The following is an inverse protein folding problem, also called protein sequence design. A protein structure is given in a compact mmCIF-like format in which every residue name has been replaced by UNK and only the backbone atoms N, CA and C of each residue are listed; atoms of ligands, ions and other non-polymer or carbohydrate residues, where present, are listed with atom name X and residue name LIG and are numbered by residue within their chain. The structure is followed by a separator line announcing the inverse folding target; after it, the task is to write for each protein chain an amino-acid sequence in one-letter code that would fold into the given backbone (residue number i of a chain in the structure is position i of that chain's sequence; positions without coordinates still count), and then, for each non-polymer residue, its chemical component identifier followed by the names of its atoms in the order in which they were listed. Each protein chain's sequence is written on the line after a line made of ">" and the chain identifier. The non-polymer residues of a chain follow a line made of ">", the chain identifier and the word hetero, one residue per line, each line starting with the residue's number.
data_IF_008220717792
#
_entry.id   IF_008220717792
#
_cell.length_a   1.000
_cell.length_b   1.000
_cell.length_c   1.000
_cell.angle_alpha   90.00
_cell.angle_beta   90.00
_cell.angle_gamma   90.00
#
_symmetry.space_group_name_H-M   'P 1'
#
loop_
_entity.id
_entity.type
_entity.pdbx_description
1 polymer ?
#
# COMPACT_ATOMS: atom_id res chain seq x y z
N UNK A 1 -0.33 6.71 24.57
CA UNK A 1 -1.00 5.77 23.98
C UNK A 1 0.51 5.76 22.62
N UNK A 2 1.23 4.76 22.80
CA UNK A 2 2.16 4.67 21.23
C UNK A 2 0.76 4.00 20.10
N UNK A 3 0.82 4.41 19.13
CA UNK A 3 -0.09 3.98 17.88
C UNK A 3 0.45 2.57 17.94
N UNK A 4 -1.29 1.67 18.08
CA UNK A 4 -1.05 -0.14 17.40
C UNK A 4 -0.72 0.13 16.54
N UNK A 5 0.84 -0.76 16.61
CA UNK A 5 1.50 -1.80 15.72
C UNK A 5 0.65 -2.04 14.30
N UNK A 6 0.69 -1.78 13.58
CA UNK A 6 -0.50 -1.97 12.56
C UNK A 6 0.30 -3.94 12.20
N UNK A 7 -0.59 -4.37 11.97
CA UNK A 7 0.36 -6.15 11.26
C UNK A 7 0.11 -5.99 10.15
N UNK A 8 1.44 -6.52 9.34
CA UNK A 8 1.51 -6.76 8.02
C UNK A 8 0.18 -7.43 7.18
N UNK A 9 -0.47 -8.25 7.86
CA UNK A 9 -1.67 -8.71 7.81
C UNK A 9 -3.04 -7.58 7.22
N UNK A 10 -3.03 -6.38 8.40
CA UNK A 10 -3.98 -5.60 8.68
C UNK A 10 -3.85 -4.77 7.64
N UNK A 11 -2.33 -4.18 7.52
CA UNK A 11 -1.97 -3.38 6.58
C UNK A 11 -2.22 -3.60 4.80
N UNK A 12 -2.23 -5.14 4.64
CA UNK A 12 -2.51 -5.53 3.42
C UNK A 12 -3.85 -5.34 3.23
N UNK A 13 -5.11 -6.14 4.18
CA UNK A 13 -6.17 -6.25 4.07
C UNK A 13 -6.51 -4.91 3.45
N UNK A 14 -6.04 -3.46 4.39
CA UNK A 14 -6.30 -2.26 4.50
C UNK A 14 -6.56 -1.95 3.08
N UNK A 15 -5.36 -2.12 2.71
CA UNK A 15 -4.61 -1.61 0.95
C UNK A 15 -5.52 -2.54 0.06
N UNK A 16 -6.27 -3.92 0.16
CA UNK A 16 -6.83 -4.65 -0.95
C UNK A 16 -8.08 -4.30 -1.11
N UNK A 17 -8.67 -3.61 0.27
CA UNK A 17 -9.83 -3.04 0.01
C UNK A 17 -10.11 -1.66 -0.57
N UNK A 18 -8.92 -1.09 -0.10
CA UNK A 18 -8.64 0.57 -1.10
C UNK A 18 -8.74 0.56 -2.17
N UNK A 19 -7.71 -0.44 -2.73
CA UNK A 19 -7.85 -0.50 -4.07
C UNK A 19 -8.26 -1.59 -5.25
N UNK A 20 -9.35 -2.67 -4.24
CA UNK A 20 -9.97 -3.50 -4.35
C UNK A 20 -10.88 -3.19 -6.38
N UNK A 21 -11.46 -1.81 -6.34
CA UNK A 21 -11.82 -1.60 -7.78
C UNK A 21 -11.15 -1.27 -8.92
N UNK A 22 -9.44 -1.47 -8.70
CA UNK A 22 -8.62 -1.36 -9.53
C UNK A 22 -7.76 -2.27 -9.95
N UNK A 23 -7.79 -3.14 -9.20
CA UNK A 23 -7.24 -4.51 -9.14
C UNK A 23 -7.84 -5.18 -10.46
N UNK A 24 -7.56 -5.78 -11.42
CA UNK A 24 -7.99 -7.23 -12.33
C UNK A 24 -8.27 -8.48 -11.31
N UNK A 25 -9.35 -9.19 -11.78
CA UNK A 25 -9.49 -10.49 -10.92
C UNK A 25 -8.42 -11.48 -10.99
N UNK A 26 -7.20 -11.52 -11.70
CA UNK A 26 -6.14 -12.35 -11.34
C UNK A 26 -5.11 -11.65 -9.87
N UNK A 27 -5.06 -10.06 -9.81
CA UNK A 27 -4.65 -9.46 -9.30
C UNK A 27 -4.86 -9.38 -7.85
N UNK A 28 -6.21 -9.32 -7.95
CA UNK A 28 -7.44 -9.81 -6.41
C UNK A 28 -6.93 -11.37 -6.00
N UNK A 29 -7.00 -12.10 -7.00
CA UNK A 29 -6.90 -13.57 -6.31
C UNK A 29 -5.49 -13.71 -6.27
N UNK A 30 -4.49 -13.41 -6.71
CA UNK A 30 -2.81 -13.85 -5.93
C UNK A 30 -2.85 -12.60 -4.55
N UNK A 31 -3.39 -11.74 -4.12
CA UNK A 31 -3.50 -11.23 -3.37
C UNK A 31 -4.22 -11.84 -1.91
N UNK A 32 -5.51 -12.49 -2.47
CA UNK A 32 -6.34 -13.13 -1.48
C UNK A 32 -5.55 -14.48 -1.17
N UNK A 33 -4.17 -15.27 -1.96
CA UNK A 33 -3.65 -16.29 -1.38
C UNK A 33 -2.50 -15.99 -0.84
N UNK A 34 -1.92 -14.84 -1.56
CA UNK A 34 -0.94 -14.58 -0.33
C UNK A 34 -1.46 -13.84 1.01
N UNK A 35 -2.35 -13.33 1.04
CA UNK A 35 -3.02 -12.85 2.55
C UNK A 35 -3.42 -14.33 3.26
N UNK A 36 -4.03 -14.97 2.68
CA UNK A 36 -3.89 -16.48 3.12
C UNK A 36 -2.89 -17.46 3.69
N UNK A 37 -1.74 -17.28 2.92
CA UNK A 37 -0.71 -17.71 3.30
C UNK A 37 0.57 -16.61 4.71
N UNK A 38 -0.45 -16.14 4.66
CA UNK A 38 0.73 -14.90 5.68
C UNK A 38 1.39 -13.65 5.16
N UNK A 39 1.09 -13.89 3.98
CA UNK A 39 2.36 -13.34 3.22
C UNK A 39 2.30 -11.52 3.09
N UNK A 40 2.21 -11.18 4.15
CA UNK A 40 0.96 -9.70 4.26
C UNK A 40 1.69 -8.48 3.49
N UNK A 41 3.71 -8.37 3.97
CA UNK A 41 4.15 -7.90 3.56
C UNK A 41 4.04 -8.22 1.84
N UNK A 42 4.90 -8.63 1.35
CA UNK A 42 4.71 -9.23 -0.37
C UNK A 42 3.25 -8.56 -1.05
N UNK A 43 1.97 -8.67 -0.41
CA UNK A 43 1.06 -7.88 -0.86
C UNK A 43 0.99 -6.53 -0.85
N UNK A 44 1.35 -6.12 0.48
CA UNK A 44 1.98 -4.94 0.07
C UNK A 44 2.80 -4.22 -0.76
N UNK A 45 3.94 -4.84 -0.82
CA UNK A 45 4.92 -4.25 -2.12
C UNK A 45 3.98 -4.50 -3.05
N UNK A 46 3.12 -5.64 -3.42
CA UNK A 46 2.50 -5.80 -4.98
C UNK A 46 1.89 -4.56 -5.21
N UNK A 47 0.86 -4.58 -4.26
CA UNK A 47 -0.42 -3.22 -4.06
C UNK A 47 0.53 -1.89 -4.39
N UNK A 48 1.41 -1.39 -3.76
CA UNK A 48 2.53 -0.34 -4.36
C UNK A 48 2.91 -0.37 -5.48
N UNK A 49 3.46 -1.72 -6.00
CA UNK A 49 3.80 -1.72 -7.22
C UNK A 49 3.22 -1.36 -8.33
N UNK A 50 1.61 -1.81 -8.11
CA UNK A 50 0.53 -1.92 -9.02
C UNK A 50 0.31 0.10 -9.46
N UNK A 51 0.17 0.09 -8.21
CA UNK A 51 -0.42 2.02 -8.18
C UNK A 51 0.82 2.56 -8.38
N UNK A 52 1.71 2.02 -8.38
CA UNK A 52 2.97 3.14 -9.37
C UNK A 52 3.01 2.74 -11.07
N UNK A 53 2.02 1.83 -11.26
CA UNK A 53 2.22 1.60 -12.48
C UNK A 53 0.66 1.60 -13.99
N UNK A 54 -0.45 1.79 -12.38
CA UNK A 54 -1.37 1.99 -13.03
C UNK A 54 -2.52 2.84 -11.73
N UNK A 55 -1.97 4.17 -12.02
CA UNK A 55 -2.68 5.79 -11.43
C UNK A 55 -3.88 5.19 -10.62
N UNK A 56 -4.11 5.18 -9.10
CA UNK A 56 -5.80 4.90 -8.90
C UNK A 56 -5.44 5.72 -7.78
N UNK A 57 -6.70 6.12 -7.06
CA UNK A 57 -7.17 7.03 -5.82
C UNK A 57 -7.22 6.48 -4.56
N UNK A 58 -6.19 6.23 -3.61
CA UNK A 58 -5.67 5.73 -2.65
C UNK A 58 -6.48 6.82 -1.45
N UNK A 59 -7.14 6.33 -0.43
CA UNK A 59 -8.07 7.35 0.42
C UNK A 59 -6.47 7.66 1.19
N UNK A 60 -7.00 8.88 1.39
CA UNK A 60 -5.38 9.81 2.32
C UNK A 60 -5.45 9.10 3.60
N UNK A 61 -7.27 8.50 4.17
CA UNK A 61 -6.59 7.71 5.50
C UNK A 61 -5.61 6.60 5.61
N UNK A 62 -5.88 5.84 4.14
CA UNK A 62 -5.03 4.72 3.72
C UNK A 62 -3.30 5.20 3.60
N UNK A 63 -3.48 5.96 3.44
CA UNK A 63 -1.72 6.97 3.02
C UNK A 63 -1.53 7.20 4.35
N UNK A 64 -2.18 7.51 5.21
CA UNK A 64 -1.49 7.94 6.97
C UNK A 64 -1.47 6.67 7.53
N UNK A 65 -2.33 5.59 7.14
CA UNK A 65 -2.23 4.35 7.68
C UNK A 65 -0.62 3.53 7.41
N UNK A 66 -0.54 3.68 6.46
CA UNK A 66 0.86 2.67 5.92
C UNK A 66 1.75 3.80 6.26
N UNK A 67 1.38 5.02 5.81
CA UNK A 67 3.00 6.00 6.80
C UNK A 67 3.59 4.91 7.99
N UNK A 68 2.18 5.59 8.46
CA UNK A 68 1.91 4.57 10.36
C UNK A 68 3.34 3.68 10.27
N UNK A 69 2.61 2.28 9.66
CA UNK A 69 2.92 1.27 9.74
C UNK A 69 4.40 0.97 8.90
N UNK A 70 4.87 1.88 8.18
CA UNK A 70 6.00 1.87 7.87
C UNK A 70 7.15 2.56 9.01
N UNK A 71 6.68 3.03 9.87
CA UNK A 71 7.55 3.42 10.61
C UNK A 71 8.30 2.37 11.96
N UNK A 72 7.21 1.20 11.53
CA UNK A 72 7.11 0.01 12.49
C UNK A 72 8.80 -0.39 11.49
N UNK A 73 8.73 -0.02 10.44
CA UNK A 73 10.00 -0.67 9.22
C UNK A 73 11.78 0.25 9.73
N UNK A 74 11.23 0.77 10.40
CA UNK A 74 12.46 2.12 10.62
C UNK A 74 14.05 1.50 11.00
N UNK A 75 14.71 1.60 10.63
CA UNK A 75 16.13 0.78 9.98
C UNK A 75 15.97 -0.53 9.54
N UNK A 76 15.30 -1.02 8.98
CA UNK A 76 14.74 -1.94 7.82
C UNK A 76 15.33 -2.09 6.48
N UNK A 77 16.48 -2.51 5.88
CA UNK A 77 16.82 -2.50 4.73
C UNK A 77 15.84 -2.23 3.50
N UNK A 78 14.55 -2.83 3.34
CA UNK A 78 13.68 -2.53 2.78
C UNK A 78 12.60 -1.51 2.87
N UNK A 79 12.74 -0.81 4.38
CA UNK A 79 11.98 0.77 4.77
C UNK A 79 12.05 1.62 3.48
N UNK A 80 13.21 2.28 2.97
CA UNK A 80 13.74 3.12 2.40
C UNK A 80 13.17 2.84 0.99
N UNK A 81 12.91 1.95 0.48
CA UNK A 81 12.49 1.59 -1.31
C UNK A 81 10.96 1.48 -0.95
N UNK A 82 10.18 1.23 0.38
CA UNK A 82 8.61 1.37 0.55
C UNK A 82 8.33 2.59 0.37
N UNK A 83 9.25 3.47 1.29
CA UNK A 83 8.99 4.81 1.55
C UNK A 83 9.10 5.66 -0.01
N UNK A 84 9.81 5.39 -0.48
CA UNK A 84 10.07 5.69 -1.90
C UNK A 84 9.07 5.51 -2.71
N UNK A 85 8.25 4.49 -2.74
CA UNK A 85 7.42 3.79 -3.02
C UNK A 85 5.78 4.64 -3.05
N UNK A 86 5.98 5.05 -1.45
CA UNK A 86 4.73 6.09 -1.14
C UNK A 86 4.35 7.29 -1.68
N UNK A 87 6.32 7.72 -1.54
CA UNK A 87 6.28 9.16 -1.75
C UNK A 87 5.82 9.22 -3.76
N UNK A 88 6.15 8.25 -4.33
CA UNK A 88 5.87 8.17 -5.80
C UNK A 88 4.47 8.51 -5.99
N UNK A 89 3.80 7.29 -5.19
CA UNK A 89 2.24 7.30 -5.66
C UNK A 89 1.96 9.21 -4.54
N UNK A 90 2.31 9.20 -3.95
CA UNK A 90 1.68 10.57 -3.28
C UNK A 90 1.98 11.90 -4.38
N UNK A 91 3.38 11.49 -5.20
CA UNK A 91 3.23 12.30 -6.34
C UNK A 91 2.34 12.74 -7.54
N UNK A 92 2.61 11.44 -8.15
CA UNK A 92 1.46 11.01 -9.33
C UNK A 92 0.15 11.50 -8.72
N UNK A 93 -0.20 11.40 -7.26
CA UNK A 93 -1.93 12.02 -7.40
C UNK A 93 -1.79 13.40 -7.02
N UNK A 94 -0.62 14.42 -7.06
CA UNK A 94 -0.70 15.89 -6.95
C UNK A 94 -0.97 16.55 -8.73
N UNK A 95 -0.05 15.73 -9.42
CA UNK A 95 -0.35 16.27 -10.90
C UNK A 95 -1.80 16.12 -11.85
N UNK A 96 -2.06 14.88 -10.78
CA UNK A 96 -3.76 14.67 -11.31
C UNK A 96 -4.88 15.70 -11.12
N UNK A 97 -4.62 16.41 -10.32
CA UNK A 97 -4.75 17.62 -9.38
C UNK A 97 -5.36 18.96 -10.00
N UNK A 98 -4.17 19.48 -11.12
CA UNK A 98 -3.59 20.39 -12.11
C UNK A 98 -4.38 20.42 -13.29
N UNK A 99 -5.18 18.99 -13.55
CA UNK A 99 -5.66 19.64 -14.90
C UNK A 99 -7.12 19.39 -14.88
N UNK A 100 -8.20 19.59 -14.20
CA UNK A 100 -9.38 19.56 -14.17
C UNK A 100 -9.96 20.97 -14.06
#
# INVERSE_FOLDING_TARGET
>A
MDPPFISDEDMAWSLVDAVKPCLTDYERTVAFVELGCGEGYLVIKHILTALLSTPATLPLAILAKLSGWLNGYAGCPEEPHMRMMLALICLQRCEVRETA
#
